data_IF_750547091690
#
_entry.id   IF_750547091690
#
_cell.length_a   1.000
_cell.length_b   1.000
_cell.length_c   1.000
_cell.angle_alpha   90.00
_cell.angle_beta   90.00
_cell.angle_gamma   90.00
#
_symmetry.space_group_name_H-M   'P 1'
#
loop_
_entity.id
_entity.type
_entity.pdbx_description
1 polymer ?
#
# COMPACT_ATOMS: atom_id res chain seq x y z
N UNK A 1 11.50 1.04 -4.18
CA UNK A 1 11.48 0.22 -3.69
C UNK A 1 10.83 -0.11 -2.26
N UNK A 2 11.50 0.53 -1.14
CA UNK A 2 11.40 0.58 0.07
C UNK A 2 10.11 1.78 0.30
N UNK A 3 9.74 2.50 -0.45
CA UNK A 3 8.81 3.44 -0.39
C UNK A 3 7.74 2.80 -0.75
N UNK A 4 7.12 1.87 -1.89
CA UNK A 4 6.32 1.30 -2.40
C UNK A 4 5.92 0.42 -1.16
N UNK A 5 6.69 -0.50 -0.85
CA UNK A 5 6.39 -1.70 0.06
C UNK A 5 6.18 -1.00 1.32
N UNK A 6 6.73 -0.20 2.02
CA UNK A 6 6.46 0.73 3.21
C UNK A 6 4.78 0.86 2.74
N UNK A 7 4.51 1.90 2.03
CA UNK A 7 3.30 2.48 1.75
C UNK A 7 1.94 1.60 1.74
N UNK A 8 2.43 -0.23 1.11
CA UNK A 8 2.13 -1.13 1.04
C UNK A 8 1.63 -1.71 2.42
N UNK A 9 2.72 -1.86 3.49
CA UNK A 9 2.90 -2.43 4.48
C UNK A 9 1.91 -1.35 5.43
N UNK A 10 1.94 -0.06 5.51
CA UNK A 10 1.44 1.10 5.88
C UNK A 10 -0.18 0.62 5.90
N UNK A 11 -0.90 0.79 4.43
CA UNK A 11 -2.32 0.84 4.68
C UNK A 11 -3.06 -0.67 4.90
N UNK A 12 -1.95 -1.79 4.90
CA UNK A 12 -2.42 -2.89 6.14
C UNK A 12 -2.62 -2.78 6.68
N UNK A 13 -1.67 -2.18 7.88
CA UNK A 13 -1.73 -1.83 9.29
C UNK A 13 -2.80 -1.28 9.70
N UNK A 14 -3.17 0.06 8.73
CA UNK A 14 -4.54 0.81 9.09
C UNK A 14 -5.72 0.10 8.53
N UNK A 15 -6.06 -0.74 7.87
CA UNK A 15 -6.77 -1.71 7.66
C UNK A 15 -7.08 -2.75 9.28
N UNK A 16 -5.88 -3.26 9.93
CA UNK A 16 -6.27 -4.04 10.85
C UNK A 16 -6.21 -2.80 11.96
N UNK A 17 -5.69 -1.83 12.08
CA UNK A 17 -6.27 -1.38 13.10
C UNK A 17 -7.70 -0.35 13.21
N UNK A 18 -8.56 -0.59 12.28
CA UNK A 18 -9.62 -0.34 11.71
C UNK A 18 -10.74 -1.45 11.91
N UNK A 19 -9.93 -2.59 11.79
CA UNK A 19 -10.85 -3.43 11.64
C UNK A 19 -11.01 -3.57 13.29
N UNK A 20 -9.92 -3.91 14.41
CA UNK A 20 -9.53 -4.14 15.11
C UNK A 20 -10.74 -2.93 15.96
N UNK A 21 -10.84 -2.00 16.13
CA UNK A 21 -11.55 -0.95 16.49
C UNK A 21 -13.60 -1.06 16.17
N UNK A 22 -13.33 -1.47 15.19
CA UNK A 22 -14.56 -1.55 14.29
C UNK A 22 -15.49 -3.00 14.76
N UNK A 23 -14.50 -3.71 14.80
CA UNK A 23 -15.14 -5.26 15.14
C UNK A 23 -15.18 -5.60 16.43
N UNK A 24 -14.09 -5.11 17.31
CA UNK A 24 -14.41 -5.54 19.02
C UNK A 24 -13.03 -5.12 20.11
N UNK A 25 -13.68 -4.34 20.78
CA UNK A 25 -12.94 -4.53 21.93
C UNK A 25 -11.07 -4.17 22.39
N UNK A 26 -10.33 -3.47 21.37
CA UNK A 26 -9.19 -3.34 21.38
C UNK A 26 -9.35 -2.15 21.29
N UNK A 27 -8.73 -1.49 22.40
CA UNK A 27 -8.51 0.28 22.19
C UNK A 27 -7.20 0.56 21.66
N UNK A 28 -7.23 0.40 20.24
CA UNK A 28 -6.40 1.24 19.33
C UNK A 28 -6.16 2.99 19.58
N UNK A 29 -4.85 2.93 20.04
CA UNK A 29 -5.00 4.52 20.82
C UNK A 29 -5.06 5.53 19.61
N UNK A 30 -5.14 6.45 20.21
CA UNK A 30 -5.56 7.92 18.30
C UNK A 30 -3.92 8.06 18.57
N UNK A 31 -3.13 7.65 19.05
CA UNK A 31 -1.21 8.04 19.15
C UNK A 31 -1.12 7.14 17.86
N UNK A 32 -1.40 5.26 18.01
CA UNK A 32 -1.05 4.34 17.47
C UNK A 32 -1.37 5.02 16.28
N UNK A 33 -3.10 5.31 15.71
CA UNK A 33 -3.38 5.64 14.74
C UNK A 33 -2.40 6.53 13.83
N UNK A 34 -2.22 7.48 14.33
CA UNK A 34 -1.87 8.78 13.88
C UNK A 34 -0.27 8.63 13.85
N UNK A 35 0.44 7.18 14.57
CA UNK A 35 1.90 7.17 13.77
C UNK A 35 1.49 5.82 12.66
N UNK A 36 0.43 5.21 12.53
CA UNK A 36 0.13 4.46 11.49
C UNK A 36 0.30 5.18 10.47
N UNK A 37 -0.72 6.33 10.46
CA UNK A 37 -1.20 7.10 9.18
C UNK A 37 0.31 8.32 8.84
N UNK A 38 1.17 8.27 9.64
CA UNK A 38 2.07 9.16 9.11
C UNK A 38 3.12 8.35 8.95
N UNK A 39 3.30 7.19 9.25
CA UNK A 39 4.23 6.25 8.36
C UNK A 39 3.29 6.06 7.08
N UNK A 40 2.76 5.52 6.74
CA UNK A 40 1.86 5.77 5.79
C UNK A 40 2.03 7.19 4.70
N UNK A 41 1.78 8.24 5.35
CA UNK A 41 1.76 9.50 4.64
C UNK A 41 2.89 9.26 3.82
N UNK A 42 3.95 9.08 5.01
CA UNK A 42 5.24 9.33 4.32
C UNK A 42 5.98 8.37 3.16
N UNK A 43 5.75 7.27 3.56
CA UNK A 43 5.83 6.13 2.48
C UNK A 43 5.29 6.55 1.36
N UNK A 44 4.03 7.14 1.00
CA UNK A 44 3.32 7.31 -0.15
C UNK A 44 3.70 8.96 -0.52
N UNK A 45 4.34 9.65 0.64
CA UNK A 45 5.08 10.77 -0.34
C UNK A 45 6.24 10.22 -1.14
N UNK A 46 7.27 9.80 -0.51
CA UNK A 46 8.53 9.38 -1.01
C UNK A 46 8.36 8.47 -2.66
N UNK A 47 7.10 7.72 -2.60
CA UNK A 47 6.77 7.06 -3.60
C UNK A 47 6.27 7.97 -4.40
N UNK A 48 5.59 8.88 -4.33
CA UNK A 48 5.39 10.05 -5.60
C UNK A 48 6.29 10.59 -5.73
N UNK A 49 7.48 11.21 -4.93
CA UNK A 49 8.45 11.73 -4.98
C UNK A 49 9.02 10.79 -6.20
N UNK A 50 9.34 9.79 -5.85
CA UNK A 50 10.72 8.95 -6.47
C UNK A 50 9.70 8.51 -8.14
N UNK A 51 8.69 8.36 -7.88
CA UNK A 51 8.11 7.99 -9.70
C UNK A 51 7.76 9.58 -10.34
N UNK A 52 7.64 10.27 -9.63
CA UNK A 52 8.19 11.66 -10.38
C UNK A 52 9.44 11.77 -11.10
N UNK A 53 10.27 11.24 -10.32
CA UNK A 53 11.81 11.77 -10.96
C UNK A 53 12.08 10.77 -12.02
N UNK A 54 11.32 9.48 -12.08
CA UNK A 54 11.17 8.79 -12.91
C UNK A 54 10.42 9.03 -14.32
N UNK A 55 9.73 9.96 -14.05
CA UNK A 55 8.78 10.11 -15.26
C UNK A 55 9.96 10.90 -15.76
N UNK A 56 10.61 11.83 -14.62
CA UNK A 56 11.37 13.20 -15.41
C UNK A 56 12.44 12.83 -16.64
N UNK A 57 13.31 11.60 -15.61
CA UNK A 57 14.78 11.29 -15.99
C UNK A 57 14.47 9.86 -16.34
N UNK A 58 13.60 9.61 -16.33
CA UNK A 58 13.63 7.16 -16.22
C UNK A 58 13.39 6.87 -18.01
N UNK A 59 13.83 5.71 -18.02
CA UNK A 59 13.30 5.57 -19.75
C UNK A 59 11.36 5.51 -19.69
N UNK A 60 11.18 5.59 -20.88
CA UNK A 60 10.15 5.15 -20.68
C UNK A 60 8.61 4.26 -20.52
N UNK A 61 9.36 3.03 -20.37
CA UNK A 61 8.90 1.99 -19.83
C UNK A 61 9.09 2.10 -17.99
N UNK A 62 9.98 2.14 -17.87
CA UNK A 62 10.09 2.39 -16.75
C UNK A 62 9.10 3.72 -15.81
N UNK A 63 9.02 4.79 -16.43
CA UNK A 63 7.80 5.60 -16.14
C UNK A 63 6.66 5.02 -16.15
N UNK A 64 6.65 4.49 -17.08
CA UNK A 64 4.88 3.71 -17.01
C UNK A 64 4.85 3.17 -16.06
N UNK A 65 5.96 1.97 -16.10
CA UNK A 65 5.45 1.20 -14.42
C UNK A 65 5.39 1.61 -13.38
N UNK A 66 6.30 2.65 -13.26
CA UNK A 66 6.43 3.65 -11.81
C UNK A 66 4.41 4.01 -11.72
N UNK A 67 3.86 4.78 -12.80
CA UNK A 67 2.99 5.50 -13.49
C UNK A 67 1.52 3.60 -12.43
N UNK A 68 1.66 2.93 -13.10
CA UNK A 68 1.14 1.74 -12.92
C UNK A 68 1.31 1.09 -11.28
N UNK A 69 1.98 1.18 -10.52
CA UNK A 69 2.58 1.26 -9.15
C UNK A 69 1.72 1.95 -8.09
N UNK A 70 1.71 3.30 -9.00
CA UNK A 70 1.11 4.40 -7.98
C UNK A 70 -0.24 4.72 -8.44
N UNK A 71 -1.30 3.76 -9.48
CA UNK A 71 -2.22 3.57 -9.67
C UNK A 71 -2.97 2.18 -8.40
N UNK A 72 -2.24 1.50 -8.51
CA UNK A 72 -2.35 0.02 -7.68
C UNK A 72 -2.15 0.77 -6.28
N UNK A 73 -1.52 1.31 -5.69
CA UNK A 73 -1.48 2.22 -4.31
C UNK A 73 -2.48 2.86 -4.15
N UNK A 74 -3.09 3.50 -5.15
CA UNK A 74 -4.61 4.20 -5.03
C UNK A 74 -5.40 3.91 -4.84
N UNK A 75 -5.40 2.57 -5.73
CA UNK A 75 -6.66 1.67 -5.44
C UNK A 75 -6.43 0.72 -4.27
N UNK A 76 -5.74 0.20 -3.94
CA UNK A 76 -5.63 -0.35 -2.18
C UNK A 76 -6.31 0.74 -1.48
N UNK A 77 -5.70 2.04 -0.89
CA UNK A 77 -6.02 2.94 -0.34
C UNK A 77 -7.22 2.76 -0.13
N UNK A 78 -8.18 2.61 -1.55
CA UNK A 78 -10.12 2.84 -1.67
C UNK A 78 -10.26 1.81 -0.83
N UNK A 79 -9.55 0.49 -0.32
CA UNK A 79 -10.11 -0.97 0.24
C UNK A 79 -9.90 -0.50 1.72
N UNK A 80 -8.92 0.16 1.85
CA UNK A 80 -8.54 0.32 3.29
C UNK A 80 -9.70 0.69 3.93
N UNK A 81 -10.63 0.58 4.15
CA UNK A 81 -11.77 1.17 5.28
C UNK A 81 -12.37 -0.43 4.97
N UNK A 82 -12.27 -0.78 4.44
CA UNK A 82 -13.60 -2.80 4.40
C UNK A 82 -13.22 -3.08 4.85
N UNK A 83 -14.52 -3.41 6.07
CA UNK A 83 -14.76 -4.16 7.02
C UNK A 83 -15.34 -5.62 6.51
N UNK A 84 -15.13 -6.74 6.34
CA UNK A 84 -16.67 -7.87 6.30
C UNK A 84 -16.61 -8.02 7.27
N UNK A 85 -17.74 -8.03 7.34
CA UNK A 85 -18.67 -8.49 8.80
C UNK A 85 -19.38 -9.54 9.28
N UNK A 86 -19.12 -10.60 8.42
CA UNK A 86 -19.68 -11.95 8.08
C UNK A 86 -19.34 -13.14 9.30
N UNK A 87 -18.30 -12.41 10.35
CA UNK A 87 -17.86 -12.89 11.31
C UNK A 87 -16.66 -14.06 11.10
N UNK A 88 -16.50 -14.38 10.22
CA UNK A 88 -15.36 -15.73 9.28
C UNK A 88 -14.04 -14.87 9.48
N UNK A 89 -13.82 -14.06 9.66
CA UNK A 89 -12.39 -13.83 9.42
C UNK A 89 -12.04 -12.74 10.68
N UNK A 90 -10.93 -13.27 11.26
CA UNK A 90 -10.26 -12.55 12.40
C UNK A 90 -10.22 -11.10 12.46
N UNK A 91 -9.91 -10.31 13.48
CA UNK A 91 -9.97 -9.28 13.08
C UNK A 91 -8.61 -8.43 13.00
N UNK A 92 -7.63 -9.29 13.03
CA UNK A 92 -6.07 -9.31 12.20
C UNK A 92 -6.01 -10.09 10.55
N UNK A 93 -7.12 -10.71 10.45
CA UNK A 93 -7.43 -11.14 9.35
C UNK A 93 -7.59 -9.85 8.10
N UNK A 94 -6.85 -9.82 6.82
CA UNK A 94 -7.50 -8.73 5.68
C UNK A 94 -8.96 -9.52 5.00
N UNK A 95 -9.82 -8.60 5.22
CA UNK A 95 -10.60 -9.03 3.93
C UNK A 95 -10.48 -9.24 2.55
N UNK A 96 -10.96 -10.12 1.55
CA UNK A 96 -10.60 -10.67 0.79
C UNK A 96 -10.23 -9.47 -0.35
N UNK A 97 -10.87 -8.47 -0.54
CA UNK A 97 -10.88 -7.21 -1.63
C UNK A 97 -9.52 -6.52 -0.99
N UNK A 98 -9.43 -6.49 0.44
CA UNK A 98 -8.14 -5.28 0.87
C UNK A 98 -6.90 -6.50 0.43
N UNK A 99 -6.96 -7.93 0.58
CA UNK A 99 -5.81 -8.89 -0.05
C UNK A 99 -5.45 -8.84 -1.03
N UNK A 100 -6.49 -8.96 -2.12
CA UNK A 100 -6.89 -8.47 -3.54
C UNK A 100 -5.95 -7.25 -3.85
N UNK A 101 -6.27 -6.69 -3.24
CA UNK A 101 -5.80 -4.77 -3.63
C UNK A 101 -3.95 -4.98 -3.12
N UNK A 102 -3.77 -5.61 -1.94
CA UNK A 102 -2.88 -5.50 -1.43
C UNK A 102 -1.52 -6.61 -2.27
N UNK A 103 -1.82 -7.74 -2.82
CA UNK A 103 -1.16 -8.73 -3.95
C UNK A 103 -1.49 -8.11 -5.22
N UNK A 104 -2.14 -7.49 -5.74
CA UNK A 104 -2.07 -6.07 -6.77
C UNK A 104 -0.75 -5.87 -6.52
N UNK A 105 -0.82 -4.85 -5.54
CA UNK A 105 0.23 -3.81 -5.62
C UNK A 105 1.44 -4.68 -5.50
N UNK A 106 1.38 -5.65 -4.62
CA UNK A 106 2.67 -6.41 -4.15
C UNK A 106 3.58 -7.16 -6.38
N UNK A 107 2.24 -7.31 -6.58
CA UNK A 107 2.87 -7.76 -8.13
C UNK A 107 3.30 -6.52 -9.40
N UNK A 108 2.99 -5.52 -9.03
CA UNK A 108 3.28 -4.57 -9.65
C UNK A 108 4.45 -3.70 -9.03
N UNK A 109 4.75 -3.46 -8.01
CA UNK A 109 6.05 -3.72 -7.39
C UNK A 109 7.18 -4.71 -7.56
N UNK A 110 6.83 -5.83 -8.03
CA UNK A 110 7.89 -6.46 -8.82
C UNK A 110 7.82 -6.75 -10.09
N UNK A 111 7.21 -6.04 -10.98
CA UNK A 111 7.13 -5.83 -12.14
C UNK A 111 8.00 -4.48 -12.54
N UNK A 112 7.88 -3.39 -11.73
CA UNK A 112 8.75 -2.46 -11.65
C UNK A 112 10.53 -2.71 -11.38
N UNK A 113 10.10 -3.71 -10.21
CA UNK A 113 11.54 -4.09 -9.93
C UNK A 113 12.43 -4.51 -11.09
N UNK A 114 12.00 -6.05 -11.38
CA UNK A 114 12.19 -6.67 -12.86
C UNK A 114 12.79 -5.83 -13.88
N UNK A 115 12.27 -4.69 -14.48
CA UNK A 115 12.05 -4.01 -15.83
C UNK A 115 13.39 -3.23 -14.90
N UNK A 116 13.54 -2.16 -13.72
CA UNK A 116 14.53 -1.37 -13.20
C UNK A 116 16.25 -2.03 -13.18
N UNK A 117 16.15 -3.39 -12.98
CA UNK A 117 17.31 -4.71 -12.73
C UNK A 117 17.44 -4.22 -14.69
N UNK A 118 16.66 -4.71 -15.37
CA UNK A 118 17.20 -4.76 -16.67
C UNK A 118 17.82 -3.52 -17.41
N UNK A 119 17.08 -2.54 -17.24
CA UNK A 119 17.28 -1.22 -17.52
C UNK A 119 19.06 -0.74 -17.06
N UNK A 120 19.64 -1.53 -16.26
CA UNK A 120 20.13 -1.23 -15.28
C UNK A 120 21.32 -2.03 -15.90
N UNK A 121 21.38 -3.33 -16.51
CA UNK A 121 21.99 -4.75 -17.15
C UNK A 121 22.91 -3.98 -18.37
#
# INVERSE_FOLDING_TARGET
MEAATSSRSGVIRLNVAHRRVKLGEDEVSAEEILALETTYYTARNDLRQVAGLIDLFGPDDLAEQAFVVREADRQFRRAQWIVEESGVLDRSDLPPSVRESATKMEAEIRKFTAMARKSMR
#
